data_IF_507263475254
#
_entry.id   IF_507263475254
#
_cell.length_a   1.000
_cell.length_b   1.000
_cell.length_c   1.000
_cell.angle_alpha   90.00
_cell.angle_beta   90.00
_cell.angle_gamma   90.00
#
_symmetry.space_group_name_H-M   'P 1'
#
loop_
_entity.id
_entity.type
_entity.pdbx_description
1 polymer ?
#
# COMPACT_ATOMS: atom_id res chain seq x y z
N UNK A 1 6.26 11.84 9.32
CA UNK A 1 5.55 10.99 8.79
C UNK A 1 6.37 9.29 8.06
N UNK A 2 6.10 8.26 8.74
CA UNK A 2 6.58 6.96 8.63
C UNK A 2 5.99 6.09 7.57
N UNK A 3 6.87 5.40 6.64
CA UNK A 3 5.65 4.38 5.83
C UNK A 3 7.00 3.25 6.28
N UNK A 4 6.11 2.28 7.13
CA UNK A 4 6.15 0.73 7.45
C UNK A 4 5.93 -0.37 6.47
N UNK A 5 6.67 -0.74 5.69
CA UNK A 5 6.92 -1.59 4.73
C UNK A 5 6.67 -2.95 5.77
N UNK A 6 6.00 -3.64 5.52
CA UNK A 6 5.94 -4.85 6.31
C UNK A 6 6.76 -6.03 5.40
N UNK A 7 8.05 -6.74 5.52
CA UNK A 7 8.73 -7.57 4.95
C UNK A 7 8.65 -8.79 5.30
N UNK A 8 8.38 -9.76 4.40
CA UNK A 8 8.03 -11.22 4.76
C UNK A 8 8.47 -11.92 3.65
N UNK A 9 8.62 -13.19 4.27
CA UNK A 9 9.31 -14.06 2.95
C UNK A 9 8.25 -14.47 1.74
N UNK A 10 8.57 -14.19 0.42
CA UNK A 10 7.67 -14.38 -0.35
C UNK A 10 7.07 -13.51 -0.70
N UNK A 11 7.23 -12.28 -0.34
CA UNK A 11 6.69 -10.85 -0.71
C UNK A 11 6.98 -10.62 -1.83
N UNK A 12 5.74 -10.35 -2.48
CA UNK A 12 5.74 -9.93 -4.20
C UNK A 12 6.07 -8.75 -4.63
N UNK A 13 7.22 -8.48 -5.02
CA UNK A 13 8.02 -7.57 -5.26
C UNK A 13 7.66 -6.64 -6.68
N UNK A 14 7.03 -7.29 -6.89
CA UNK A 14 6.14 -6.03 -8.54
C UNK A 14 4.90 -5.30 -7.57
N UNK A 15 4.40 -6.13 -6.48
CA UNK A 15 3.12 -5.12 -5.97
C UNK A 15 3.77 -3.91 -5.50
N UNK A 16 4.79 -3.50 -4.98
CA UNK A 16 5.19 -2.22 -4.28
C UNK A 16 6.29 -1.70 -4.94
N UNK A 17 6.27 -2.09 -5.84
CA UNK A 17 7.61 -1.80 -6.98
C UNK A 17 7.58 -0.36 -7.32
N UNK A 18 5.88 0.09 -8.01
CA UNK A 18 6.05 1.65 -8.12
C UNK A 18 5.86 2.46 -6.37
N UNK A 19 4.95 2.16 -5.56
CA UNK A 19 5.14 2.95 -4.35
C UNK A 19 6.47 3.06 -4.10
N UNK A 20 6.89 2.26 -3.43
CA UNK A 20 8.60 2.27 -2.78
C UNK A 20 9.79 3.05 -3.52
N UNK A 21 9.51 3.10 -4.63
CA UNK A 21 10.28 3.66 -5.79
C UNK A 21 9.80 5.23 -5.63
N UNK A 22 8.58 5.64 -4.95
CA UNK A 22 8.35 6.51 -5.60
C UNK A 22 8.06 7.73 -4.49
N UNK A 23 7.89 6.28 -3.10
CA UNK A 23 8.09 7.26 -1.54
C UNK A 23 9.71 7.19 -1.54
N UNK A 24 10.55 6.39 -1.12
CA UNK A 24 11.88 6.53 -1.15
C UNK A 24 12.71 8.00 -1.63
N UNK A 25 12.85 7.75 -3.30
CA UNK A 25 13.03 8.83 -3.97
C UNK A 25 12.79 10.32 -4.09
N UNK A 26 11.04 10.46 -3.31
CA UNK A 26 10.76 11.81 -3.01
C UNK A 26 10.58 12.68 -3.89
N UNK A 27 11.12 12.53 -5.56
CA UNK A 27 11.44 13.01 -6.53
C UNK A 27 9.87 14.03 -6.48
N UNK A 28 8.75 13.62 -6.21
CA UNK A 28 7.10 14.34 -6.90
C UNK A 28 6.32 14.71 -4.67
N UNK A 29 7.55 14.59 -4.13
CA UNK A 29 6.55 15.19 -3.39
C UNK A 29 6.44 16.85 -3.27
N UNK A 30 5.04 16.86 -2.90
CA UNK A 30 4.76 18.78 -2.95
C UNK A 30 5.52 19.70 -1.78
N UNK A 31 6.38 18.61 -0.84
CA UNK A 31 7.25 19.32 0.03
C UNK A 31 8.13 18.13 0.24
N UNK A 32 9.37 18.59 -0.50
CA UNK A 32 10.36 17.74 -0.36
C UNK A 32 11.39 18.17 1.43
N UNK A 33 10.67 18.65 1.89
CA UNK A 33 11.74 19.14 3.45
C UNK A 33 10.66 18.28 4.39
N UNK A 34 9.74 17.87 3.79
CA UNK A 34 8.93 16.90 5.32
C UNK A 34 9.72 15.94 5.43
N UNK A 35 9.66 15.52 7.00
CA UNK A 35 10.64 14.74 7.39
C UNK A 35 9.43 13.48 6.92
N UNK A 36 10.07 12.13 6.75
CA UNK A 36 9.62 11.13 5.83
C UNK A 36 10.68 10.12 5.87
N UNK A 37 10.06 8.45 5.88
CA UNK A 37 11.02 7.49 6.38
C UNK A 37 10.07 6.29 5.76
N UNK A 38 10.62 5.91 4.79
CA UNK A 38 10.55 4.49 4.44
C UNK A 38 11.04 2.85 4.93
N UNK A 39 10.41 2.29 6.01
CA UNK A 39 11.03 1.77 6.94
C UNK A 39 10.20 0.19 6.84
N UNK A 40 11.31 -0.60 6.45
CA UNK A 40 11.14 -2.47 6.54
C UNK A 40 11.16 -2.46 7.91
N UNK A 41 9.99 -3.47 8.48
CA UNK A 41 9.71 -3.93 9.32
C UNK A 41 9.54 -5.50 9.00
N UNK A 42 9.84 -5.59 9.46
CA UNK A 42 9.83 -7.68 9.79
C UNK A 42 9.51 -7.98 10.90
N UNK A 43 8.65 -9.46 11.06
CA UNK A 43 7.85 -10.10 12.38
C UNK A 43 9.15 -10.45 13.28
N UNK A 44 10.48 -10.45 12.98
CA UNK A 44 12.02 -10.10 13.44
C UNK A 44 12.94 -9.42 12.89
N UNK A 45 14.23 -9.11 13.42
CA UNK A 45 15.09 -8.65 12.83
C UNK A 45 15.86 -9.46 11.34
N UNK A 46 15.41 -10.26 11.03
CA UNK A 46 15.84 -11.44 10.30
C UNK A 46 16.19 -11.16 8.85
N UNK A 47 16.73 -11.85 8.32
CA UNK A 47 16.89 -11.23 6.35
C UNK A 47 15.35 -11.98 6.05
N UNK A 48 14.81 -11.59 4.97
CA UNK A 48 13.45 -12.47 4.16
C UNK A 48 14.16 -12.47 3.05
N UNK A 49 13.23 -13.26 2.65
CA UNK A 49 13.94 -13.69 0.44
C UNK A 49 12.29 -13.20 -0.22
N UNK A 50 12.03 -12.29 -0.82
CA UNK A 50 10.73 -12.02 -1.62
C UNK A 50 11.00 -13.04 -2.86
N UNK A 51 9.74 -13.08 -3.68
CA UNK A 51 9.26 -14.08 -4.88
C UNK A 51 10.30 -13.80 -5.97
N UNK A 52 11.14 -12.46 -6.05
CA UNK A 52 12.08 -12.32 -6.84
C UNK A 52 13.07 -12.63 -6.79
N UNK A 53 13.62 -13.59 -5.16
CA UNK A 53 14.99 -13.77 -4.88
C UNK A 53 15.65 -12.51 -4.46
N UNK A 54 14.83 -11.85 -3.96
CA UNK A 54 15.83 -10.53 -3.00
C UNK A 54 15.47 -10.58 -1.90
N UNK A 55 17.01 -10.35 -1.29
CA UNK A 55 16.62 -10.38 0.51
C UNK A 55 16.95 -9.18 0.80
N UNK A 56 15.52 -8.74 1.65
CA UNK A 56 15.50 -7.41 2.40
C UNK A 56 15.43 -8.07 3.73
N UNK A 57 16.45 -6.59 4.29
CA UNK A 57 16.76 -6.84 6.21
C UNK A 57 15.84 -5.97 6.65
N UNK A 58 14.97 -6.35 7.66
CA UNK A 58 14.02 -5.35 8.53
C UNK A 58 15.26 -4.46 9.06
N UNK A 59 14.63 -3.25 9.28
CA UNK A 59 15.30 -1.76 9.87
C UNK A 59 14.72 -1.67 11.20
N UNK A 60 13.70 -2.50 11.67
CA UNK A 60 12.79 -2.61 12.64
C UNK A 60 12.24 -4.23 12.62
N UNK A 61 11.98 -4.20 14.17
CA UNK A 61 10.86 -5.66 14.29
C UNK A 61 9.30 -4.94 14.17
N UNK A 62 8.03 -5.83 14.04
CA UNK A 62 7.13 -5.33 14.18
C UNK A 62 6.74 -4.41 15.57
N UNK A 63 6.94 -5.32 16.55
CA UNK A 63 6.86 -5.19 18.26
C UNK A 63 7.92 -3.57 18.57
N UNK A 64 8.51 -2.79 17.54
CA UNK A 64 8.99 -2.09 18.14
C UNK A 64 8.46 -0.46 17.18
N UNK A 65 7.22 -1.41 16.22
CA UNK A 65 6.65 -0.33 15.67
C UNK A 65 5.52 0.67 16.92
N UNK A 66 6.13 2.60 16.43
CA UNK A 66 4.93 3.44 17.46
C UNK A 66 4.85 3.82 16.09
N UNK A 67 2.88 3.65 16.15
CA UNK A 67 2.46 4.69 14.87
C UNK A 67 2.32 5.88 14.73
N UNK A 68 2.65 7.28 14.48
CA UNK A 68 1.85 8.40 14.68
C UNK A 68 0.76 8.68 13.80
N UNK A 69 -0.05 9.49 14.06
CA UNK A 69 -1.62 10.04 12.98
C UNK A 69 -1.15 9.95 11.74
N UNK A 70 -0.20 10.12 11.13
CA UNK A 70 0.10 10.57 9.38
C UNK A 70 0.75 8.66 9.22
N UNK A 71 0.92 8.05 10.08
CA UNK A 71 2.05 7.05 9.66
C UNK A 71 1.44 6.21 8.73
N UNK A 72 1.86 5.17 7.84
CA UNK A 72 0.91 4.24 7.18
C UNK A 72 1.91 2.59 6.97
N UNK A 73 0.69 1.88 7.38
CA UNK A 73 1.38 0.04 7.40
C UNK A 73 1.09 -0.54 6.02
N UNK A 74 2.07 -0.89 5.61
CA UNK A 74 2.23 -1.19 4.03
C UNK A 74 2.41 -2.64 3.78
N UNK A 75 1.10 -3.61 3.65
CA UNK A 75 1.26 -4.93 3.70
C UNK A 75 1.01 -5.91 2.04
N UNK A 76 2.20 -6.20 1.39
CA UNK A 76 2.28 -6.89 0.59
C UNK A 76 1.73 -8.27 0.58
N UNK A 77 1.28 -8.30 -1.05
CA UNK A 77 1.13 -9.56 -0.91
C UNK A 77 2.02 -10.72 -0.58
N UNK A 78 1.94 -11.60 -0.14
CA UNK A 78 2.44 -13.02 -0.15
C UNK A 78 2.19 -14.59 0.50
N UNK A 79 2.89 -15.36 0.43
CA UNK A 79 2.09 -16.34 0.30
C UNK A 79 2.29 -16.74 2.21
N UNK A 80 2.61 -16.05 2.98
CA UNK A 80 2.34 -16.80 4.67
C UNK A 80 1.18 -16.10 5.27
N UNK A 81 0.75 -15.06 4.28
CA UNK A 81 -0.60 -14.47 4.55
C UNK A 81 -1.74 -15.36 5.62
N UNK A 82 -1.94 -16.73 5.51
CA UNK A 82 -2.59 -17.82 5.70
C UNK A 82 -1.80 -18.64 6.70
N UNK A 83 -0.93 -18.49 7.23
CA UNK A 83 -0.24 -19.09 8.45
C UNK A 83 0.26 -18.29 9.66
N UNK A 84 0.19 -19.08 10.84
CA UNK A 84 0.65 -18.48 11.91
C UNK A 84 2.12 -17.27 11.88
N UNK A 85 2.81 -17.99 11.14
CA UNK A 85 3.89 -16.46 11.14
C UNK A 85 3.43 -15.00 10.67
N UNK A 86 2.20 -14.38 10.04
CA UNK A 86 1.79 -13.33 9.79
C UNK A 86 0.99 -12.96 10.92
N UNK A 87 0.77 -13.50 12.00
CA UNK A 87 -0.42 -12.89 12.74
C UNK A 87 0.10 -11.93 13.66
N UNK A 88 1.45 -11.75 13.90
CA UNK A 88 1.71 -10.17 14.50
C UNK A 88 1.67 -8.79 13.50
N UNK A 89 2.11 -9.66 12.58
CA UNK A 89 1.71 -8.12 11.41
C UNK A 89 0.09 -8.02 11.36
N UNK A 90 -0.64 -8.66 11.47
CA UNK A 90 -2.08 -8.67 11.48
C UNK A 90 -2.49 -8.07 12.27
N UNK A 91 -2.43 -8.94 13.39
CA UNK A 91 -2.63 -8.01 15.20
C UNK A 91 -2.42 -6.43 14.70
N UNK A 92 -0.96 -6.10 14.32
CA UNK A 92 -0.43 -4.59 14.30
C UNK A 92 -1.64 -3.94 12.94
N UNK A 93 -2.00 -4.48 12.01
CA UNK A 93 -2.73 -3.83 11.33
C UNK A 93 -3.89 -3.75 11.56
N UNK A 94 -5.07 -5.01 12.05
CA UNK A 94 -5.95 -4.70 12.92
C UNK A 94 -5.97 -3.95 13.83
N UNK A 95 -5.14 -3.49 15.06
CA UNK A 95 -4.92 -2.21 15.73
C UNK A 95 -5.02 -0.83 15.22
N UNK A 96 -3.63 -1.03 14.27
CA UNK A 96 -3.74 0.37 13.23
C UNK A 96 -5.12 0.84 12.60
N UNK A 97 -5.99 -0.33 12.33
CA UNK A 97 -7.16 0.22 11.96
C UNK A 97 -7.78 0.97 12.55
N UNK A 98 -8.15 0.10 13.83
CA UNK A 98 -9.29 0.42 14.94
C UNK A 98 -8.73 1.82 15.45
N UNK A 99 -7.60 2.31 15.66
CA UNK A 99 -7.14 3.53 16.00
C UNK A 99 -7.21 4.64 15.08
N UNK A 100 -7.55 4.21 13.87
CA UNK A 100 -7.96 4.91 12.56
C UNK A 100 -5.86 5.54 11.73
N UNK A 101 -5.51 4.86 12.35
CA UNK A 101 -4.01 4.66 11.67
C UNK A 101 -4.33 4.22 10.03
N UNK A 102 -3.27 4.60 9.05
CA UNK A 102 -3.82 4.42 7.72
C UNK A 102 -2.76 2.96 7.27
N UNK A 103 -3.69 1.87 6.93
CA UNK A 103 -3.25 0.79 6.41
C UNK A 103 -3.48 0.36 4.64
N UNK A 104 -2.39 -0.06 3.77
CA UNK A 104 -2.82 -0.45 2.78
C UNK A 104 -2.24 -1.75 2.39
N UNK A 105 -2.77 -2.71 2.20
CA UNK A 105 -2.98 -4.08 1.41
C UNK A 105 -3.46 -4.41 0.27
N UNK A 106 -2.37 -5.62 0.01
CA UNK A 106 -2.89 -6.01 -1.79
C UNK A 106 -2.58 -7.65 -1.68
N UNK A 107 -3.49 -7.80 -3.13
CA UNK A 107 -3.27 -9.35 -2.58
C UNK A 107 -3.70 -10.28 -1.87
N UNK A 108 -2.66 -11.26 -1.05
CA UNK A 108 -2.94 -12.29 -0.43
C UNK A 108 -3.04 -11.24 1.03
N UNK A 109 -2.59 -10.06 1.56
CA UNK A 109 -2.67 -9.26 2.46
C UNK A 109 -3.89 -8.89 2.64
N UNK A 110 -5.10 -9.04 1.83
CA UNK A 110 -6.32 -8.92 1.52
C UNK A 110 -6.72 -10.08 2.44
N UNK A 111 -6.61 -11.42 2.29
CA UNK A 111 -7.00 -12.43 2.88
C UNK A 111 -7.02 -12.20 4.46
N UNK A 112 -5.47 -12.28 4.70
CA UNK A 112 -4.87 -11.87 5.67
C UNK A 112 -5.54 -10.55 6.99
N UNK A 113 -6.17 -9.75 6.18
CA UNK A 113 -6.71 -8.97 6.38
C UNK A 113 -8.44 -9.24 7.11
N UNK A 114 -9.16 -10.22 5.69
CA UNK A 114 -10.45 -10.74 5.82
C UNK A 114 -9.92 -11.80 6.88
N UNK A 115 -9.47 -12.42 7.54
CA UNK A 115 -9.07 -13.38 8.21
C UNK A 115 -9.60 -12.96 9.59
N UNK A 116 -9.12 -11.58 10.40
CA UNK A 116 -8.89 -11.17 11.47
C UNK A 116 -9.79 -10.68 11.43
N UNK A 117 -11.21 -10.43 10.20
CA UNK A 117 -12.36 -9.36 10.53
C UNK A 117 -12.44 -8.25 10.05
N UNK A 118 -11.02 -7.41 10.11
CA UNK A 118 -10.88 -6.15 9.92
C UNK A 118 -11.47 -5.51 8.86
N UNK A 119 -11.58 -6.29 7.38
CA UNK A 119 -13.02 -6.13 6.11
C UNK A 119 -14.09 -6.16 6.47
N UNK A 120 -15.03 -6.67 7.49
CA UNK A 120 -16.11 -6.81 7.74
C UNK A 120 -16.85 -6.04 7.89
N UNK A 121 -16.67 -4.37 7.73
CA UNK A 121 -17.09 -3.19 8.07
C UNK A 121 -16.46 -1.76 7.02
N UNK A 122 -15.64 -2.22 6.56
CA UNK A 122 -14.75 -1.57 5.72
C UNK A 122 -14.79 -1.74 4.12
N UNK A 123 -14.74 -0.64 2.91
CA UNK A 123 -14.61 -0.22 1.85
C UNK A 123 -13.64 -1.27 1.30
N UNK A 124 -13.57 -2.43 0.73
CA UNK A 124 -12.18 -2.81 0.21
C UNK A 124 -12.61 -3.92 -0.99
N UNK A 125 -11.47 -4.63 -1.80
CA UNK A 125 -11.49 -5.02 -2.47
C UNK A 125 -10.25 -6.16 -2.04
N UNK A 126 -10.42 -7.13 -3.01
CA UNK A 126 -9.28 -8.75 -2.90
C UNK A 126 -9.33 -9.30 -4.52
N UNK A 127 -8.42 -10.33 -4.48
CA UNK A 127 -8.05 -10.73 -5.99
C UNK A 127 -9.03 -11.50 -6.15
N UNK A 128 -10.32 -11.71 -5.17
CA UNK A 128 -11.29 -12.79 -6.13
C UNK A 128 -12.38 -12.71 -4.64
N UNK A 129 -13.74 -12.74 -4.94
CA UNK A 129 -14.12 -12.47 -3.45
C UNK A 129 -14.90 -13.68 -2.98
N UNK A 130 -14.94 -14.35 -4.33
CA UNK A 130 -15.49 -16.07 -4.13
C UNK A 130 -14.47 -16.73 -3.41
N UNK A 131 -13.09 -16.54 -3.84
CA UNK A 131 -11.65 -16.96 -2.90
C UNK A 131 -11.74 -16.37 -1.60
N UNK A 132 -11.91 -15.10 -1.76
CA UNK A 132 -12.06 -14.46 0.02
C UNK A 132 -12.57 -15.55 1.07
N UNK A 133 -13.88 -15.31 0.10
CA UNK A 133 -14.70 -16.57 1.09
C UNK A 133 -14.73 -17.77 1.30
N UNK A 134 -14.05 -17.96 0.60
CA UNK A 134 -13.28 -19.70 0.71
C UNK A 134 -12.43 -19.47 1.85
N UNK A 135 -11.54 -19.03 1.74
CA UNK A 135 -10.23 -19.07 2.82
C UNK A 135 -10.53 -18.17 4.04
N UNK A 136 -11.35 -17.73 4.01
CA UNK A 136 -12.01 -16.68 5.29
C UNK A 136 -13.49 -16.96 5.37
N UNK A 137 -14.23 -18.46 6.13
CA UNK A 137 -15.48 -18.29 6.99
C UNK A 137 -15.72 -17.47 7.82
N UNK A 138 -15.12 -16.74 8.08
CA UNK A 138 -15.83 -15.99 9.42
C UNK A 138 -15.76 -14.63 8.89
N UNK A 139 -15.44 -14.50 7.90
CA UNK A 139 -15.50 -13.55 6.89
C UNK A 139 -17.18 -12.76 6.47
N UNK A 140 -17.38 -11.44 6.87
CA UNK A 140 -18.80 -11.05 6.72
C UNK A 140 -18.74 -9.86 5.97
N UNK A 141 -17.51 -9.72 5.40
CA UNK A 141 -17.70 -7.86 4.63
C UNK A 141 -18.45 -7.62 3.12
N UNK A 142 -18.98 -8.95 3.04
CA UNK A 142 -19.18 -9.02 1.31
C UNK A 142 -19.96 -7.56 0.71
N UNK A 143 -20.69 -7.27 1.83
CA UNK A 143 -21.56 -5.92 1.51
C UNK A 143 -20.91 -4.95 0.99
N UNK A 144 -19.35 -4.73 2.05
CA UNK A 144 -18.78 -3.40 1.82
C UNK A 144 -17.38 -3.88 0.67
N UNK A 145 -17.36 -5.32 -0.13
CA UNK A 145 -16.36 -5.54 -1.38
C UNK A 145 -17.07 -4.71 -2.67
N UNK A 146 -15.81 -4.43 -3.04
CA UNK A 146 -15.84 -3.51 -4.13
C UNK A 146 -15.39 -4.66 -5.51
N UNK A 147 -15.56 -4.71 -6.79
CA UNK A 147 -14.90 -5.12 -7.94
C UNK A 147 -14.78 -4.38 -8.91
N UNK A 148 -13.52 -3.75 -7.89
CA UNK A 148 -12.45 -2.94 -8.35
C UNK A 148 -11.30 -2.77 -8.19
N UNK A 149 -10.34 -2.96 -9.24
CA UNK A 149 -8.82 -2.63 -8.92
C UNK A 149 -8.27 -2.56 -7.58
N UNK A 150 -8.49 -1.45 -7.28
CA UNK A 150 -7.55 -1.31 -5.79
C UNK A 150 -9.36 -0.02 -5.23
N UNK A 151 -9.27 -0.06 -4.00
CA UNK A 151 -10.46 0.46 -3.12
C UNK A 151 -9.76 1.13 -2.21
N UNK A 152 -9.96 2.86 -1.95
CA UNK A 152 -9.72 2.99 -0.95
C UNK A 152 -10.82 3.42 0.14
N UNK A 153 -11.19 3.10 1.38
CA UNK A 153 -12.18 3.72 2.46
C UNK A 153 -11.32 4.69 3.03
N UNK A 154 -11.88 4.57 4.40
CA UNK A 154 -11.75 5.82 5.17
C UNK A 154 -9.80 5.60 5.72
N UNK A 155 -9.47 4.77 6.07
CA UNK A 155 -8.25 4.59 6.56
C UNK A 155 -7.45 3.55 6.36
N UNK A 156 -8.05 2.65 4.83
CA UNK A 156 -7.64 1.56 4.40
C UNK A 156 -7.86 1.77 2.79
N UNK A 157 -6.52 1.39 1.62
CA UNK A 157 -6.42 1.07 0.92
C UNK A 157 -6.17 -0.70 0.30
N UNK A 158 -7.31 -1.05 -0.76
CA UNK A 158 -7.33 -2.75 -0.68
C UNK A 158 -6.99 -2.61 -1.97
N UNK A 159 -6.21 -3.58 -2.83
CA UNK A 159 -6.20 -3.82 -3.91
C UNK A 159 -6.17 -5.48 -4.38
N UNK A 160 -6.40 -5.63 -5.77
CA UNK A 160 -6.06 -7.05 -5.90
C UNK A 160 -4.67 -7.05 -6.60
N UNK A 161 -3.92 -8.20 -6.59
CA UNK A 161 -2.54 -8.45 -6.64
C UNK A 161 -2.37 -7.92 -8.14
N UNK A 162 -3.21 -7.87 -9.23
CA UNK A 162 -2.74 -7.05 -10.56
C UNK A 162 -3.03 -5.98 -11.06
N UNK A 163 -3.02 -4.82 -9.89
CA UNK A 163 -3.30 -3.63 -9.85
C UNK A 163 -2.40 -2.70 -8.99
N UNK A 164 -0.91 -3.13 -8.83
CA UNK A 164 0.10 -2.32 -8.46
C UNK A 164 0.09 -0.94 -8.62
N UNK A 165 0.10 -0.73 -10.15
CA UNK A 165 -0.29 1.01 -10.15
C UNK A 165 -1.56 1.52 -9.62
N UNK A 166 -2.97 0.63 -9.42
CA UNK A 166 -3.74 1.73 -8.84
C UNK A 166 -3.65 1.55 -7.30
N UNK A 167 -3.32 0.12 -6.72
CA UNK A 167 -2.87 0.64 -5.37
C UNK A 167 -2.22 1.61 -5.34
N UNK A 168 -0.98 2.20 -6.21
CA UNK A 168 0.08 2.80 -5.81
C UNK A 168 -0.58 4.09 -5.57
N UNK A 169 -1.27 4.53 -6.58
CA UNK A 169 -2.17 5.76 -6.68
C UNK A 169 -3.10 5.95 -5.68
N UNK A 170 -3.70 5.23 -5.52
CA UNK A 170 -4.78 5.10 -3.99
C UNK A 170 -3.90 5.56 -2.76
N UNK A 171 -2.84 4.70 -2.33
CA UNK A 171 -2.10 4.92 -1.36
C UNK A 171 -1.13 6.57 -1.24
N UNK A 172 -0.81 6.75 -2.94
CA UNK A 172 -0.39 8.13 -2.56
C UNK A 172 -1.06 9.16 -2.35
N UNK A 173 -2.41 8.86 -2.88
CA UNK A 173 -3.73 10.20 -3.00
C UNK A 173 -3.57 10.06 -1.25
N UNK A 174 -4.04 8.64 -0.66
CA UNK A 174 -4.21 8.74 0.93
C UNK A 174 -2.92 9.63 2.10
N UNK A 175 -1.73 9.13 1.31
CA UNK A 175 -1.11 10.01 2.00
C UNK A 175 -0.70 11.44 2.39
N UNK A 176 -1.42 11.95 0.64
CA UNK A 176 -1.31 13.29 0.57
C UNK A 176 0.04 14.05 0.70
N UNK A 177 1.29 12.86 -0.18
CA UNK A 177 2.59 13.79 -0.52
C UNK A 177 2.72 14.37 -1.94
N UNK A 178 1.98 14.34 -2.70
CA UNK A 178 2.12 14.85 -4.09
C UNK A 178 0.75 16.00 -4.23
N UNK A 179 0.98 16.75 -4.96
CA UNK A 179 -0.30 17.26 -5.82
C UNK A 179 -1.20 16.66 -6.01
N UNK A 180 -2.69 16.91 -6.24
CA UNK A 180 -3.44 15.84 -7.00
C UNK A 180 -3.60 15.63 -7.81
N UNK A 181 -3.22 17.19 -9.18
CA UNK A 181 -2.51 16.85 -10.38
C UNK A 181 -1.29 15.69 -10.75
N UNK A 182 -0.11 16.48 -9.83
CA UNK A 182 0.91 15.68 -10.19
C UNK A 182 0.51 13.81 -10.02
N UNK A 183 -0.25 13.66 -9.04
CA UNK A 183 -0.71 11.71 -9.01
C UNK A 183 -1.40 11.56 -10.27
N UNK A 184 -2.23 12.22 -11.10
CA UNK A 184 -3.18 12.18 -11.65
C UNK A 184 -2.14 11.90 -13.04
N UNK A 185 -1.29 12.68 -13.43
CA UNK A 185 -0.52 12.98 -14.61
C UNK A 185 0.53 11.57 -14.22
N UNK A 186 1.16 11.35 -13.17
CA UNK A 186 1.70 10.06 -12.93
C UNK A 186 1.12 9.00 -13.24
N UNK A 187 -0.11 8.77 -12.98
CA UNK A 187 -1.09 7.68 -13.02
C UNK A 187 -1.28 7.44 -14.47
N UNK A 188 -2.02 9.03 -14.85
CA UNK A 188 -2.15 8.75 -16.49
C UNK A 188 -0.99 8.12 -17.13
N UNK A 189 -0.21 8.39 -17.19
CA UNK A 189 1.18 8.58 -17.41
C UNK A 189 1.84 7.00 -17.70
N UNK A 190 1.61 6.29 -16.73
CA UNK A 190 2.05 4.67 -16.87
C UNK A 190 0.73 3.85 -17.27
N UNK A 191 -0.59 4.41 -17.03
CA UNK A 191 -1.65 3.68 -17.34
C UNK A 191 -1.64 3.51 -19.05
N UNK A 192 -1.54 4.91 -19.43
CA UNK A 192 -2.02 4.59 -20.85
C UNK A 192 -0.75 4.91 -21.93
N UNK A 193 0.49 5.11 -21.36
CA UNK A 193 1.96 5.64 -22.01
C UNK A 193 1.89 6.32 -22.82
N UNK A 194 1.00 7.51 -23.04
CA UNK A 194 1.00 8.94 -23.71
C UNK A 194 1.76 10.20 -23.41
N UNK A 195 2.40 10.19 -24.36
CA UNK A 195 3.32 11.59 -23.64
C UNK A 195 2.93 12.97 -23.35
N UNK A 196 1.58 13.13 -24.08
CA UNK A 196 1.03 14.56 -23.10
C UNK A 196 0.51 13.99 -21.97
N UNK A 197 0.86 13.22 -21.11
CA UNK A 197 0.99 12.93 -19.30
C UNK A 197 2.50 12.88 -19.17
N UNK A 198 3.32 12.91 -19.68
CA UNK A 198 4.99 13.13 -19.31
C UNK A 198 5.09 14.61 -19.21
N UNK A 199 4.25 15.59 -20.34
CA UNK A 199 4.14 16.97 -20.44
C UNK A 199 3.64 17.71 -18.94
N UNK A 200 2.68 16.99 -18.62
CA UNK A 200 1.57 17.27 -17.32
C UNK A 200 2.15 17.00 -16.08
N UNK A 201 2.99 16.22 -16.54
CA UNK A 201 3.41 15.59 -14.85
C UNK A 201 4.59 16.32 -14.52
N UNK A 202 5.70 16.68 -15.51
CA UNK A 202 6.46 17.81 -15.65
C UNK A 202 6.16 19.33 -15.29
N UNK A 203 5.37 19.53 -15.82
CA UNK A 203 4.42 20.59 -15.37
C UNK A 203 4.04 21.23 -13.97
N UNK A 204 3.20 19.71 -13.80
CA UNK A 204 2.59 20.09 -12.21
C UNK A 204 3.64 20.04 -11.13
N UNK A 205 5.00 19.70 -11.43
CA UNK A 205 6.43 19.58 -10.27
C UNK A 205 7.08 21.40 -10.29
N UNK A 206 6.73 22.24 -11.64
CA UNK A 206 7.10 23.38 -11.72
C UNK A 206 6.03 24.80 -10.95
N UNK A 207 6.41 25.34 -10.10
CA UNK A 207 5.48 26.17 -9.26
C UNK A 207 5.60 27.53 -10.28
N UNK A 208 5.95 27.59 -11.54
CA UNK A 208 5.40 28.48 -12.59
C UNK A 208 3.52 27.91 -13.24
N UNK A 209 2.81 28.49 -13.46
CA UNK A 209 1.80 28.12 -14.29
C UNK A 209 2.27 28.11 -15.65
N UNK A 210 1.81 27.15 -16.34
CA UNK A 210 2.42 26.71 -17.65
C UNK A 210 1.88 28.08 -18.70
N UNK A 211 2.61 28.56 -18.98
CA UNK A 211 1.98 29.32 -20.41
C UNK A 211 2.20 28.86 -21.49
N UNK A 212 0.53 28.68 -21.52
CA UNK A 212 -0.14 27.80 -22.61
C UNK A 212 0.52 28.89 -24.06
N UNK A 213 1.13 28.45 -25.02
CA UNK A 213 1.73 28.62 -26.26
C UNK A 213 1.18 27.59 -27.27
#
# INVERSE_FOLDING_TARGET
>A
MKVYLVVVDTLADWEIGYLTAELHSRRFFADPSKDFQLLKAGVSRDAVTSMGGVTHTPDLAIDDIQMGDNDLLLLPGADIWESAQARPALELARNALDHGHQVAAICGATVGLASIGALNTRRHTSNDLGFLKASCPDYRGEHMYRKEPAVRGDNLVTATGLAPLEFSYEVLKMLKVWKPETAKAWYRLHKTRQERWYHELVASMSDTPAVLS
#
